data_IF_190951135993
#
_entry.id   IF_190951135993
#
_cell.length_a   1.000
_cell.length_b   1.000
_cell.length_c   1.000
_cell.angle_alpha   90.00
_cell.angle_beta   90.00
_cell.angle_gamma   90.00
#
_symmetry.space_group_name_H-M   'P 1'
#
loop_
_entity.id
_entity.type
_entity.pdbx_description
1 polymer ?
#
# COMPACT_ATOMS: atom_id res chain seq x y z
N UNK A 1 18.05 0.64 30.68
CA UNK A 1 16.92 2.18 30.65
C UNK A 1 17.66 3.34 30.37
N UNK A 2 18.59 3.33 30.96
CA UNK A 2 19.07 4.97 30.98
C UNK A 2 20.16 4.88 29.80
N UNK A 3 20.98 4.19 29.06
CA UNK A 3 21.83 4.42 28.43
C UNK A 3 20.80 4.31 26.98
N UNK A 4 19.59 4.00 26.80
CA UNK A 4 18.32 4.57 25.56
C UNK A 4 18.70 5.65 25.44
N UNK A 5 17.84 6.29 27.01
CA UNK A 5 17.46 7.86 26.68
C UNK A 5 18.56 8.81 26.36
N UNK A 6 19.93 7.98 27.18
CA UNK A 6 21.35 9.02 26.79
C UNK A 6 21.59 9.00 24.80
N UNK A 7 21.14 7.70 24.33
CA UNK A 7 21.29 7.35 22.89
C UNK A 7 20.56 8.55 22.31
N UNK A 8 18.81 8.51 22.45
CA UNK A 8 17.92 9.22 21.76
C UNK A 8 18.36 10.77 21.96
N UNK A 9 18.75 11.53 22.62
CA UNK A 9 19.35 12.32 23.18
C UNK A 9 20.43 13.12 22.65
N UNK A 10 21.94 11.73 22.35
CA UNK A 10 22.79 12.46 21.26
C UNK A 10 22.42 12.31 20.19
N UNK A 11 21.21 11.42 19.61
CA UNK A 11 20.99 11.39 18.26
C UNK A 11 20.09 12.24 17.88
N UNK A 12 19.56 12.97 18.90
CA UNK A 12 18.22 14.36 19.09
C UNK A 12 19.66 15.52 18.51
N UNK A 13 20.64 15.67 19.07
CA UNK A 13 21.48 16.59 19.32
C UNK A 13 22.00 16.70 17.77
N UNK A 14 22.45 15.41 17.26
CA UNK A 14 23.67 15.66 16.34
C UNK A 14 22.22 15.56 14.85
N UNK A 15 21.11 14.96 14.86
CA UNK A 15 19.70 15.51 13.79
C UNK A 15 19.87 17.17 13.69
N UNK A 16 19.68 17.67 14.88
CA UNK A 16 19.54 19.41 15.13
C UNK A 16 20.11 20.21 14.11
N UNK A 17 21.72 19.65 13.88
CA UNK A 17 22.40 20.24 13.11
C UNK A 17 22.56 20.27 11.40
N UNK A 18 21.71 19.67 11.11
CA UNK A 18 21.30 19.35 10.08
C UNK A 18 20.34 19.88 9.44
N UNK A 19 19.46 20.67 9.55
CA UNK A 19 18.55 21.72 9.08
C UNK A 19 19.20 21.64 7.44
N UNK A 20 19.00 21.35 6.99
CA UNK A 20 18.96 21.66 5.49
C UNK A 20 17.83 22.60 4.96
N UNK A 21 18.04 24.51 5.03
CA UNK A 21 17.06 24.61 4.66
C UNK A 21 16.85 24.80 2.87
N UNK A 22 15.99 23.79 2.33
CA UNK A 22 15.30 24.35 1.08
C UNK A 22 15.39 25.21 0.76
N UNK A 23 16.11 25.87 -0.27
CA UNK A 23 15.75 27.07 -0.58
C UNK A 23 14.51 27.31 -1.79
N UNK A 24 13.43 27.72 -1.38
CA UNK A 24 12.21 27.66 -2.09
C UNK A 24 12.24 28.32 -3.54
N UNK A 25 12.86 28.41 -4.80
CA UNK A 25 12.58 28.92 -6.06
C UNK A 25 11.71 30.32 -5.45
N UNK A 26 11.90 31.22 -5.41
CA UNK A 26 10.79 32.48 -6.10
C UNK A 26 10.62 32.21 -6.80
N UNK A 27 9.36 31.58 -7.52
CA UNK A 27 8.63 31.67 -8.44
C UNK A 27 8.26 33.37 -8.16
N UNK A 28 7.50 34.45 -9.19
CA UNK A 28 7.16 35.13 -8.83
C UNK A 28 6.03 35.28 -8.95
N UNK A 29 5.23 35.56 -7.87
CA UNK A 29 3.33 35.55 -7.33
C UNK A 29 2.91 35.76 -8.48
N UNK A 30 2.33 34.42 -9.29
CA UNK A 30 0.98 35.07 -10.10
C UNK A 30 -0.31 35.39 -9.28
N UNK A 31 -0.72 36.61 -9.74
CA UNK A 31 -1.89 36.98 -9.59
C UNK A 31 -2.98 36.36 -9.25
N UNK A 32 -3.84 35.57 -8.26
CA UNK A 32 -4.82 34.52 -8.17
C UNK A 32 -6.20 35.41 -8.53
N UNK A 33 -6.97 35.24 -9.57
CA UNK A 33 -7.96 36.11 -9.39
C UNK A 33 -8.84 35.87 -8.67
N UNK A 34 -10.64 36.57 -8.78
CA UNK A 34 -10.97 35.62 -7.99
C UNK A 34 -11.86 34.73 -7.79
N UNK A 35 -11.88 34.05 -8.72
CA UNK A 35 -12.82 32.79 -9.55
C UNK A 35 -11.23 31.88 -8.58
N UNK A 36 -10.31 31.84 -8.93
CA UNK A 36 -9.34 30.69 -8.46
C UNK A 36 -9.11 30.77 -6.70
N UNK A 37 -9.40 31.59 -6.66
CA UNK A 37 -9.32 31.80 -4.86
C UNK A 37 -10.89 31.13 -4.41
N UNK A 38 -11.70 31.16 -4.64
CA UNK A 38 -13.13 30.52 -4.39
C UNK A 38 -13.01 29.17 -5.05
N UNK A 39 -12.19 28.57 -6.34
CA UNK A 39 -11.84 27.14 -6.22
C UNK A 39 -10.89 26.50 -5.38
N UNK A 40 -9.98 26.97 -4.72
CA UNK A 40 -8.77 27.06 -3.83
C UNK A 40 -9.60 26.47 -2.64
N UNK A 41 -10.48 27.35 -2.28
CA UNK A 41 -11.50 27.45 -0.88
C UNK A 41 -12.14 26.41 -1.06
N UNK A 42 -12.58 25.95 -1.91
CA UNK A 42 -13.62 24.63 -2.24
C UNK A 42 -12.80 23.58 -1.76
N UNK A 43 -12.06 23.57 -2.65
CA UNK A 43 -11.25 21.88 -2.51
C UNK A 43 -9.71 21.92 -1.19
N UNK A 44 -9.82 22.81 -0.31
CA UNK A 44 -8.97 22.92 0.65
C UNK A 44 -9.33 22.13 2.06
N UNK A 45 -10.57 21.95 2.29
CA UNK A 45 -11.17 21.15 2.96
C UNK A 45 -11.34 19.26 3.02
N UNK A 46 -10.52 19.12 1.62
CA UNK A 46 -10.88 17.85 1.03
C UNK A 46 -8.83 17.30 1.24
N UNK A 47 -8.39 18.13 1.47
CA UNK A 47 -7.22 17.95 1.73
C UNK A 47 -6.21 17.63 0.40
N UNK A 48 -6.82 18.27 -0.18
CA UNK A 48 -5.96 18.25 -1.83
C UNK A 48 -5.16 20.09 -1.82
N UNK A 49 -3.87 19.33 -1.78
CA UNK A 49 -3.13 20.81 -2.36
C UNK A 49 -2.51 20.83 -3.48
N UNK A 50 -3.35 22.04 -4.23
CA UNK A 50 -3.49 22.06 -5.25
C UNK A 50 -2.35 23.90 -5.68
N UNK A 51 -1.49 23.97 -6.27
CA UNK A 51 -1.34 25.40 -6.33
C UNK A 51 -1.15 25.26 -8.04
N UNK A 52 -2.54 25.60 -8.56
CA UNK A 52 -3.25 25.90 -10.50
C UNK A 52 -3.18 27.51 -10.44
N UNK A 53 -2.71 27.99 -11.01
CA UNK A 53 -2.76 29.57 -11.53
C UNK A 53 -3.11 29.37 -13.64
N UNK A 54 -4.12 29.98 -13.59
CA UNK A 54 -4.05 30.16 -15.09
C UNK A 54 -3.70 31.41 -15.40
N UNK A 55 -2.50 31.41 -16.85
CA UNK A 55 -1.89 32.72 -17.68
C UNK A 55 -3.36 33.34 -17.96
N UNK A 56 -3.22 34.85 -17.87
CA UNK A 56 -3.99 35.34 -18.75
C UNK A 56 -3.80 35.74 -20.06
N UNK A 57 -4.96 35.49 -21.28
CA UNK A 57 -4.36 35.25 -22.02
C UNK A 57 -4.37 36.88 -23.14
N UNK A 58 -5.12 38.02 -22.20
CA UNK A 58 -4.76 39.11 -22.52
C UNK A 58 -3.40 39.88 -22.03
N UNK A 59 -2.75 39.57 -21.08
CA UNK A 59 -0.89 40.03 -20.44
C UNK A 59 -0.40 39.81 -22.20
N UNK A 60 0.67 40.78 -21.33
CA UNK A 60 2.01 40.13 -22.43
C UNK A 60 2.34 38.45 -21.87
N UNK A 61 3.02 38.12 -22.72
CA UNK A 61 2.87 36.29 -22.57
C UNK A 61 4.72 36.89 -22.03
N UNK A 62 4.55 35.75 -20.27
CA UNK A 62 5.88 35.69 -19.25
C UNK A 62 7.01 35.59 -20.73
N UNK A 63 7.88 36.68 -20.57
CA UNK A 63 9.48 36.65 -20.88
C UNK A 63 9.87 35.09 -20.28
N UNK A 64 9.56 34.15 -21.65
CA UNK A 64 10.10 32.56 -21.62
C UNK A 64 11.63 32.91 -22.17
N UNK A 65 12.40 33.00 -21.20
CA UNK A 65 13.58 32.33 -20.94
C UNK A 65 14.35 31.36 -21.64
N UNK A 66 14.49 30.97 -22.83
CA UNK A 66 14.87 29.69 -23.19
C UNK A 66 16.36 29.20 -22.71
N UNK A 67 17.21 29.85 -22.22
CA UNK A 67 18.09 29.98 -21.88
C UNK A 67 18.20 29.30 -20.26
N UNK A 68 17.35 28.63 -19.63
CA UNK A 68 17.26 27.86 -18.36
C UNK A 68 17.92 26.86 -18.70
N UNK A 69 19.55 26.56 -18.79
CA UNK A 69 19.75 25.50 -18.35
C UNK A 69 19.63 24.88 -17.02
N UNK A 70 19.31 23.82 -16.56
CA UNK A 70 19.25 23.24 -15.17
C UNK A 70 20.88 24.13 -15.12
N UNK A 71 20.45 24.23 -13.59
CA UNK A 71 21.80 24.65 -12.84
C UNK A 71 22.01 23.19 -12.44
N UNK A 72 22.99 22.58 -12.95
CA UNK A 72 23.62 21.34 -12.54
C UNK A 72 23.80 21.74 -11.44
N UNK A 73 23.06 21.08 -10.22
CA UNK A 73 23.19 21.36 -8.88
C UNK A 73 24.46 21.44 -8.43
N UNK A 74 24.80 22.43 -7.81
CA UNK A 74 25.74 22.73 -7.97
C UNK A 74 26.66 22.35 -6.90
N UNK A 75 27.60 20.89 -7.13
CA UNK A 75 27.74 20.03 -5.86
C UNK A 75 29.32 20.99 -5.95
N UNK A 76 28.63 21.58 -4.56
CA UNK A 76 29.53 22.48 -3.51
C UNK A 76 30.89 21.95 -3.87
N UNK A 77 31.26 22.38 -4.70
CA UNK A 77 32.51 22.67 -4.94
C UNK A 77 33.12 23.51 -3.72
N UNK A 78 32.99 22.31 -2.76
CA UNK A 78 33.18 22.87 -1.56
C UNK A 78 34.73 23.72 -1.78
N UNK A 79 34.98 24.52 -1.39
CA UNK A 79 36.31 24.97 -1.24
C UNK A 79 36.97 24.06 -0.16
N UNK A 80 37.98 23.59 -0.22
CA UNK A 80 38.71 23.20 0.54
C UNK A 80 39.50 24.23 1.23
N UNK A 81 38.53 24.72 2.20
CA UNK A 81 39.10 25.84 3.00
C UNK A 81 39.99 25.10 4.31
N UNK A 82 41.29 24.81 3.76
CA UNK A 82 42.38 24.30 4.63
C UNK A 82 41.92 24.61 6.57
N UNK A 83 40.78 23.94 6.64
CA UNK A 83 41.08 23.37 8.50
C UNK A 83 41.69 22.38 8.53
N UNK A 84 42.97 23.00 9.65
CA UNK A 84 43.66 22.34 10.00
C UNK A 84 43.75 20.89 10.36
N UNK A 85 44.94 19.97 9.83
CA UNK A 85 44.97 18.44 9.62
C UNK A 85 44.53 17.96 11.06
N UNK A 86 44.11 18.92 12.37
CA UNK A 86 43.57 17.93 13.46
C UNK A 86 42.07 18.54 13.84
N UNK A 87 41.63 19.30 13.10
CA UNK A 87 40.14 19.14 13.03
C UNK A 87 39.06 18.22 12.55
N UNK A 88 39.77 17.26 11.61
CA UNK A 88 39.52 16.44 10.52
C UNK A 88 40.08 15.10 11.09
N UNK A 89 41.13 15.35 11.88
CA UNK A 89 41.63 13.83 12.94
C UNK A 89 40.16 13.68 14.04
N UNK A 90 40.26 14.76 14.81
CA UNK A 90 39.47 15.17 15.80
C UNK A 90 37.80 14.51 15.64
N UNK A 91 37.49 15.09 14.04
CA UNK A 91 36.46 13.97 14.09
C UNK A 91 36.43 12.32 13.43
N UNK A 92 37.38 12.57 12.77
CA UNK A 92 38.00 11.12 13.03
C UNK A 92 38.03 10.23 14.04
N UNK A 93 38.56 10.27 15.17
CA UNK A 93 38.36 9.54 16.63
C UNK A 93 37.15 9.44 16.97
N UNK A 94 36.04 10.92 17.17
CA UNK A 94 35.32 10.52 17.03
C UNK A 94 33.90 9.89 16.44
N UNK A 95 33.78 9.94 15.21
CA UNK A 95 33.16 8.79 14.34
C UNK A 95 33.89 7.64 14.67
N UNK A 96 35.47 7.54 14.95
CA UNK A 96 35.42 5.68 15.40
C UNK A 96 34.75 5.34 16.47
N UNK A 97 35.40 6.32 17.33
CA UNK A 97 34.65 5.63 18.88
C UNK A 97 33.13 5.43 18.60
N UNK A 98 32.40 6.53 18.14
CA UNK A 98 30.81 6.00 17.62
C UNK A 98 30.62 4.81 16.83
N UNK A 99 31.46 4.53 16.10
CA UNK A 99 31.20 3.28 15.24
C UNK A 99 31.94 2.04 16.33
N UNK A 100 32.86 2.06 17.25
CA UNK A 100 33.19 0.89 18.11
C UNK A 100 31.90 0.51 19.32
N UNK A 101 31.63 1.84 19.34
CA UNK A 101 30.53 1.72 20.46
C UNK A 101 29.14 0.96 19.43
N UNK A 102 28.83 1.68 18.68
CA UNK A 102 27.90 0.73 17.51
C UNK A 102 27.70 -0.78 17.75
N UNK A 103 29.31 -1.34 17.09
CA UNK A 103 29.70 -2.69 17.31
C UNK A 103 29.95 -3.16 18.33
N UNK A 104 30.32 -2.81 19.62
CA UNK A 104 30.26 -3.04 20.82
C UNK A 104 29.13 -3.49 21.77
N UNK A 105 27.90 -2.25 21.32
CA UNK A 105 26.67 -3.07 21.80
C UNK A 105 25.68 -4.12 20.63
N UNK A 106 26.20 -4.21 19.18
CA UNK A 106 25.80 -4.78 18.31
C UNK A 106 25.98 -6.51 19.24
N UNK A 107 27.47 -6.82 19.65
CA UNK A 107 28.28 -7.83 20.41
C UNK A 107 27.90 -8.38 21.30
N UNK A 108 27.07 -6.82 22.27
CA UNK A 108 26.65 -7.56 23.99
C UNK A 108 25.17 -7.75 24.12
N UNK A 109 24.54 -6.77 23.25
CA UNK A 109 23.10 -6.88 22.68
C UNK A 109 22.55 -7.65 21.64
N UNK A 110 23.04 -7.71 20.48
CA UNK A 110 22.63 -8.20 19.14
C UNK A 110 22.91 -9.87 19.07
N UNK A 111 23.11 -10.36 19.90
CA UNK A 111 23.05 -12.02 19.97
C UNK A 111 21.55 -12.57 19.28
N UNK A 112 20.45 -11.57 20.08
CA UNK A 112 18.84 -12.50 19.55
C UNK A 112 18.50 -11.61 18.30
N UNK A 113 19.07 -10.79 17.33
CA UNK A 113 18.12 -10.22 16.23
C UNK A 113 19.65 -11.39 14.96
N UNK A 114 18.59 -12.06 14.65
CA UNK A 114 18.88 -12.84 13.75
C UNK A 114 17.68 -12.10 13.11
N UNK A 115 18.12 -11.92 11.85
CA UNK A 115 17.36 -10.69 11.14
C UNK A 115 17.71 -12.06 9.05
N UNK A 116 17.44 -13.03 9.72
CA UNK A 116 17.57 -13.97 8.94
C UNK A 116 16.72 -12.97 7.20
N UNK A 117 17.43 -12.79 6.32
CA UNK A 117 17.08 -12.30 4.99
C UNK A 117 16.86 -13.81 4.47
N UNK A 118 16.41 -14.33 4.31
CA UNK A 118 16.00 -15.65 3.10
C UNK A 118 14.90 -14.75 2.15
N UNK A 119 15.64 -14.81 1.30
CA UNK A 119 14.75 -14.49 -0.54
C UNK A 119 14.35 -15.62 -0.69
N UNK A 120 12.85 -15.75 -0.28
CA UNK A 120 12.34 -16.51 -0.53
C UNK A 120 10.70 -15.72 -1.09
N UNK A 121 10.67 -15.88 -2.49
CA UNK A 121 9.68 -15.11 -3.10
C UNK A 121 8.47 -15.92 -2.79
N UNK A 122 8.02 -16.61 -1.45
CA UNK A 122 6.60 -17.34 -0.82
C UNK A 122 5.97 -16.13 -0.26
N UNK A 123 5.13 -15.72 -1.07
CA UNK A 123 3.88 -15.62 0.80
C UNK A 123 3.90 -16.54 1.77
N UNK A 124 4.15 -15.35 2.71
CA UNK A 124 4.30 -16.00 3.97
C UNK A 124 3.16 -16.87 5.09
N UNK A 125 2.74 -18.01 4.61
CA UNK A 125 1.57 -18.45 5.49
C UNK A 125 1.96 -18.39 6.93
N UNK A 126 1.34 -17.58 7.45
CA UNK A 126 1.96 -16.88 8.61
C UNK A 126 1.07 -17.76 9.95
N UNK A 127 1.56 -18.39 10.16
CA UNK A 127 1.71 -19.21 11.45
C UNK A 127 2.03 -18.24 12.94
N UNK A 128 0.97 -17.24 12.66
CA UNK A 128 0.89 -16.09 13.79
C UNK A 128 -0.55 -16.31 14.89
N UNK A 129 0.13 -17.36 15.52
CA UNK A 129 -1.28 -17.34 16.96
C UNK A 129 -1.71 -15.91 17.18
N UNK A 130 -2.87 -15.85 16.75
CA UNK A 130 -3.71 -14.53 17.49
C UNK A 130 -3.89 -13.26 16.85
N UNK A 131 -3.40 -13.05 15.84
CA UNK A 131 -3.33 -12.00 15.07
C UNK A 131 -5.18 -12.04 14.43
N UNK A 132 -5.50 -11.13 14.60
CA UNK A 132 -7.52 -10.68 14.22
C UNK A 132 -7.16 -10.94 12.62
N UNK A 133 -8.23 -11.84 12.40
CA UNK A 133 -8.13 -12.11 11.10
C UNK A 133 -8.96 -10.98 10.12
N UNK A 134 -8.01 -11.28 8.98
CA UNK A 134 -8.21 -9.39 8.68
C UNK A 134 -9.02 -9.90 7.15
N UNK A 135 -9.91 -10.97 7.46
CA UNK A 135 -10.14 -11.60 6.32
C UNK A 135 -11.75 -10.64 6.02
N UNK A 136 -12.18 -11.00 5.18
CA UNK A 136 -13.75 -10.13 5.41
C UNK A 136 -14.52 -10.54 5.99
N UNK A 137 -15.81 -10.09 7.05
CA UNK A 137 -16.82 -10.88 7.54
C UNK A 137 -17.53 -12.14 6.52
N UNK A 138 -17.47 -11.54 5.45
CA UNK A 138 -18.48 -13.01 4.41
C UNK A 138 -17.62 -14.08 3.86
N UNK A 139 -16.10 -13.39 4.41
CA UNK A 139 -15.08 -15.02 3.75
C UNK A 139 -14.83 -15.73 5.50
N UNK A 140 -15.51 -15.16 6.75
CA UNK A 140 -15.29 -15.78 7.70
C UNK A 140 -16.08 -16.68 7.90
N UNK A 141 -16.04 -18.07 8.28
CA UNK A 141 -16.94 -19.16 8.56
C UNK A 141 -17.77 -19.82 7.55
N UNK A 142 -17.26 -19.93 6.15
CA UNK A 142 -18.21 -20.47 5.16
C UNK A 142 -18.13 -22.31 5.55
N UNK A 143 -19.35 -22.63 5.68
CA UNK A 143 -19.38 -24.09 5.69
C UNK A 143 -18.70 -24.70 4.70
N UNK A 144 -19.10 -26.29 4.49
CA UNK A 144 -17.83 -26.96 3.50
C UNK A 144 -19.02 -27.02 1.76
N UNK A 145 -18.57 -27.47 0.91
CA UNK A 145 -19.15 -27.48 -0.45
C UNK A 145 -20.16 -27.86 0.07
N UNK A 146 -20.20 -28.73 0.62
CA UNK A 146 -21.40 -30.40 0.17
C UNK A 146 -22.62 -29.89 1.25
N UNK A 147 -21.96 -29.00 2.48
CA UNK A 147 -23.29 -28.62 3.21
C UNK A 147 -24.15 -27.54 2.66
N UNK A 148 -23.35 -26.83 1.61
CA UNK A 148 -23.91 -25.18 1.07
C UNK A 148 -25.30 -26.41 -0.17
N UNK A 149 -24.78 -27.57 -0.76
CA UNK A 149 -25.35 -27.88 -1.73
C UNK A 149 -26.87 -28.50 -1.41
N UNK A 150 -26.57 -28.84 -0.04
CA UNK A 150 -27.81 -29.63 0.89
C UNK A 150 -28.70 -28.62 1.17
N UNK A 151 -28.72 -27.30 1.09
CA UNK A 151 -29.55 -25.85 1.66
C UNK A 151 -30.72 -26.33 0.25
N UNK A 152 -32.23 -25.90 1.43
CA UNK A 152 -33.22 -25.53 0.70
C UNK A 152 -33.40 -24.61 0.12
N UNK A 153 -32.93 -23.43 0.51
CA UNK A 153 -32.93 -22.10 0.46
C UNK A 153 -31.53 -22.21 -0.55
N UNK A 154 -32.23 -22.02 -2.38
CA UNK A 154 -31.22 -21.79 -3.28
C UNK A 154 -30.53 -20.52 -3.11
N UNK A 155 -31.53 -19.45 -3.12
CA UNK A 155 -30.83 -18.38 -3.09
C UNK A 155 -29.50 -17.57 -1.86
N UNK A 156 -30.18 -17.91 -0.77
CA UNK A 156 -28.93 -18.31 0.19
C UNK A 156 -27.93 -19.29 -0.03
N UNK A 157 -28.15 -20.42 -0.90
CA UNK A 157 -26.96 -21.40 -1.22
C UNK A 157 -26.36 -20.72 -2.27
N UNK A 158 -26.56 -20.16 -3.20
CA UNK A 158 -25.74 -19.68 -4.11
C UNK A 158 -24.74 -18.39 -3.89
N UNK A 159 -25.56 -17.36 -2.86
CA UNK A 159 -24.52 -16.22 -2.17
C UNK A 159 -23.22 -17.33 -1.56
N UNK A 160 -24.07 -17.97 -0.37
CA UNK A 160 -22.72 -18.65 0.04
C UNK A 160 -21.64 -19.74 -1.08
N UNK A 161 -22.04 -20.58 -1.78
CA UNK A 161 -21.31 -20.79 -2.72
C UNK A 161 -20.28 -19.91 -3.34
N UNK A 162 -20.47 -18.77 -4.22
CA UNK A 162 -20.23 -17.57 -4.55
C UNK A 162 -18.99 -17.42 -3.76
N UNK A 163 -19.12 -16.80 -1.97
CA UNK A 163 -18.30 -16.32 -1.25
C UNK A 163 -17.10 -17.63 -1.08
N UNK A 164 -17.65 -18.85 -1.01
CA UNK A 164 -16.75 -20.19 -0.89
C UNK A 164 -15.69 -20.20 -2.13
N UNK A 165 -16.13 -20.12 -3.47
CA UNK A 165 -15.25 -19.75 -4.55
C UNK A 165 -14.54 -18.95 -4.47
N UNK A 166 -14.98 -17.86 -4.05
CA UNK A 166 -13.99 -16.42 -4.01
C UNK A 166 -12.82 -16.75 -3.04
N UNK A 167 -13.59 -17.01 -2.12
CA UNK A 167 -12.49 -17.31 -0.57
C UNK A 167 -11.75 -18.20 -0.91
N UNK A 168 -11.98 -19.43 -1.80
CA UNK A 168 -10.68 -20.44 -1.68
C UNK A 168 -9.90 -19.93 -2.71
N UNK A 169 -10.47 -19.59 -4.29
CA UNK A 169 -9.52 -19.09 -5.45
C UNK A 169 -8.54 -18.10 -4.78
N UNK A 170 -8.60 -17.13 -4.05
CA UNK A 170 -8.20 -15.78 -3.04
C UNK A 170 -7.06 -16.86 -2.39
N UNK A 171 -7.17 -17.78 -1.44
CA UNK A 171 -6.38 -17.78 -0.74
C UNK A 171 -5.57 -18.89 -1.89
N UNK A 172 -6.01 -19.73 -2.70
CA UNK A 172 -4.39 -20.82 -3.92
C UNK A 172 -3.81 -19.56 -4.55
N UNK A 173 -4.26 -18.56 -4.80
CA UNK A 173 -3.72 -17.68 -5.41
C UNK A 173 -2.57 -16.45 -4.40
N UNK A 174 -2.96 -17.23 -3.25
CA UNK A 174 -2.07 -16.42 -2.27
C UNK A 174 -2.58 -14.37 -2.18
N UNK A 175 -3.58 -14.57 -2.27
CA UNK A 175 -4.47 -12.99 -2.22
C UNK A 175 -4.77 -12.99 -0.58
N UNK A 176 -4.26 -11.73 -0.01
CA UNK A 176 -4.35 -11.85 1.07
C UNK A 176 -5.89 -10.41 1.46
N UNK A 177 -6.78 -11.33 1.64
CA UNK A 177 -8.19 -10.38 1.71
C UNK A 177 -8.12 -9.20 2.55
N UNK A 178 -8.85 -8.06 2.58
CA UNK A 178 -9.08 -7.13 3.52
C UNK A 178 -10.23 -7.28 4.23
N UNK A 179 -10.78 -6.76 5.28
CA UNK A 179 -11.86 -6.76 5.84
C UNK A 179 -13.00 -6.19 5.24
N UNK A 180 -12.35 -4.51 4.91
CA UNK A 180 -13.17 -4.13 3.74
C UNK A 180 -13.74 -4.25 2.36
N UNK A 181 -13.05 -5.70 1.86
CA UNK A 181 -13.59 -5.89 0.31
C UNK A 181 -14.69 -6.48 0.53
N UNK A 182 -15.38 -5.89 -0.58
CA UNK A 182 -16.53 -6.89 -1.03
C UNK A 182 -15.90 -7.94 -1.76
N UNK A 183 -17.05 -9.15 -2.22
CA UNK A 183 -16.97 -9.88 -3.14
C UNK A 183 -16.31 -9.50 -4.31
N UNK A 184 -16.83 -8.17 -4.97
CA UNK A 184 -16.24 -7.46 -6.60
C UNK A 184 -14.75 -6.95 -5.99
N UNK A 185 -14.36 -6.95 -5.33
CA UNK A 185 -13.31 -6.09 -4.60
C UNK A 185 -11.99 -7.61 -4.68
N UNK A 186 -12.81 -8.57 -4.22
CA UNK A 186 -11.91 -9.77 -4.34
C UNK A 186 -11.96 -10.59 -5.64
N UNK A 187 -12.67 -9.88 -6.14
CA UNK A 187 -12.72 -10.25 -7.83
C UNK A 187 -11.61 -9.95 -8.65
N UNK A 188 -11.61 -8.68 -8.69
CA UNK A 188 -10.11 -7.62 -8.98
C UNK A 188 -9.01 -7.90 -8.54
N UNK A 189 -8.77 -8.64 -8.10
CA UNK A 189 -6.84 -8.88 -7.20
C UNK A 189 -7.11 -10.23 -7.55
N UNK A 190 -7.54 -11.29 -7.84
CA UNK A 190 -7.61 -12.49 -8.07
C UNK A 190 -6.58 -12.53 -9.50
N UNK A 191 -5.72 -13.21 -9.87
CA UNK A 191 -4.86 -13.75 -11.02
C UNK A 191 -5.34 -14.58 -11.92
N UNK A 192 -6.43 -14.60 -13.08
CA UNK A 192 -6.94 -15.55 -13.53
C UNK A 192 -6.93 -15.14 -14.94
N UNK A 193 -6.92 -16.50 -15.57
CA UNK A 193 -6.56 -16.55 -16.92
C UNK A 193 -8.13 -15.92 -17.20
N UNK A 194 -8.16 -15.28 -18.77
CA UNK A 194 -9.03 -14.43 -19.11
C UNK A 194 -10.61 -15.30 -19.25
N UNK A 195 -10.62 -16.46 -19.83
CA UNK A 195 -11.76 -17.23 -19.38
C UNK A 195 -12.51 -17.83 -17.79
N UNK A 196 -11.39 -18.20 -16.96
CA UNK A 196 -11.88 -18.28 -15.90
C UNK A 196 -12.25 -17.40 -15.02
N UNK A 197 -11.58 -16.27 -15.68
CA UNK A 197 -12.21 -14.60 -14.79
C UNK A 197 -13.94 -14.02 -15.65
N UNK A 198 -14.58 -14.64 -16.59
CA UNK A 198 -15.48 -13.97 -17.13
C UNK A 198 -16.47 -14.99 -16.46
N UNK A 199 -15.87 -16.48 -16.18
CA UNK A 199 -17.13 -17.45 -15.39
C UNK A 199 -17.28 -16.85 -13.76
N UNK A 200 -15.96 -16.65 -13.45
CA UNK A 200 -16.36 -16.13 -11.86
C UNK A 200 -16.96 -14.42 -11.59
N UNK A 201 -16.16 -14.17 -12.62
CA UNK A 201 -17.06 -12.72 -12.96
C UNK A 201 -19.01 -12.79 -13.01
N UNK A 202 -19.44 -13.75 -13.76
CA UNK A 202 -20.21 -13.74 -13.91
C UNK A 202 -21.51 -14.37 -12.62
N UNK A 203 -20.72 -15.28 -12.43
CA UNK A 203 -20.79 -15.99 -10.64
C UNK A 203 -21.15 -14.62 -9.77
N UNK A 204 -20.57 -14.06 -9.46
CA UNK A 204 -20.42 -12.96 -8.81
C UNK A 204 -21.70 -11.81 -8.94
N UNK A 205 -21.62 -11.41 -10.03
CA UNK A 205 -23.35 -10.50 -10.45
C UNK A 205 -24.19 -11.47 -10.19
N UNK A 206 -24.25 -12.74 -10.58
CA UNK A 206 -25.94 -13.27 -10.45
C UNK A 206 -25.60 -13.26 -8.87
N UNK A 207 -24.75 -13.98 -7.86
CA UNK A 207 -25.18 -13.72 -6.48
C UNK A 207 -25.89 -12.14 -6.09
N UNK A 208 -24.85 -11.34 -6.49
CA UNK A 208 -25.11 -9.88 -5.85
C UNK A 208 -26.77 -9.70 -6.53
N UNK A 209 -27.11 -9.67 -7.83
CA UNK A 209 -28.49 -10.03 -8.04
C UNK A 209 -29.45 -10.77 -7.35
N UNK A 210 -29.19 -11.82 -7.24
CA UNK A 210 -30.37 -12.61 -5.56
C UNK A 210 -30.22 -12.08 -4.73
N UNK A 211 -29.09 -11.66 -3.97
CA UNK A 211 -28.62 -10.90 -2.62
C UNK A 211 -29.33 -9.62 -2.55
N UNK A 212 -29.75 -8.80 -3.96
CA UNK A 212 -29.85 -7.04 -3.48
C UNK A 212 -30.62 -7.09 -4.08
N UNK A 213 -30.92 -7.73 -5.41
CA UNK A 213 -32.08 -7.53 -6.73
C UNK A 213 -33.37 -8.70 -6.32
N UNK A 214 -33.31 -9.46 -5.18
CA UNK A 214 -34.29 -10.38 -4.78
C UNK A 214 -35.08 -11.51 -5.89
N UNK A 215 -33.35 -11.63 -6.67
CA UNK A 215 -34.31 -12.69 -7.97
C UNK A 215 -34.39 -13.81 -7.22
N UNK A 216 -35.22 -14.66 -7.79
CA UNK A 216 -35.24 -16.15 -7.19
C UNK A 216 -34.33 -16.97 -8.35
N UNK A 217 -33.87 -18.41 -7.22
CA UNK A 217 -33.00 -18.64 -8.42
C UNK A 217 -33.53 -20.53 -8.51
N UNK A 218 -33.58 -20.63 -9.74
CA UNK A 218 -34.44 -22.51 -10.21
C UNK A 218 -33.63 -23.63 -9.51
N UNK A 219 -33.96 -24.82 -9.56
CA UNK A 219 -33.12 -25.90 -9.23
C UNK A 219 -32.06 -25.99 -10.15
N UNK A 220 -32.76 -25.52 -11.65
CA UNK A 220 -32.14 -25.98 -12.74
C UNK A 220 -30.62 -24.84 -13.08
N UNK A 221 -30.89 -23.46 -12.71
CA UNK A 221 -29.88 -22.59 -12.49
C UNK A 221 -28.85 -23.00 -11.37
N UNK A 222 -29.18 -23.48 -10.67
CA UNK A 222 -28.51 -23.13 -9.45
C UNK A 222 -27.72 -24.69 -9.80
N UNK A 223 -27.95 -25.30 -10.34
CA UNK A 223 -27.07 -26.78 -11.38
C UNK A 223 -26.15 -26.36 -11.63
N UNK A 224 -26.63 -25.41 -12.95
CA UNK A 224 -25.75 -24.88 -13.34
C UNK A 224 -24.43 -23.84 -13.28
N UNK A 225 -24.50 -22.94 -11.96
CA UNK A 225 -23.73 -22.72 -11.39
C UNK A 225 -22.79 -23.24 -10.03
N UNK A 226 -22.81 -24.38 -10.13
CA UNK A 226 -22.37 -25.60 -9.08
C UNK A 226 -21.84 -26.03 -10.42
N UNK A 227 -21.70 -26.33 -11.33
CA UNK A 227 -20.72 -26.88 -12.52
C UNK A 227 -20.12 -25.70 -12.83
N UNK A 228 -20.34 -24.84 -12.71
CA UNK A 228 -19.36 -23.75 -13.49
C UNK A 228 -18.51 -23.66 -11.67
N UNK A 229 -19.21 -23.44 -10.24
CA UNK A 229 -18.27 -23.26 -9.70
C UNK A 229 -16.78 -24.61 -9.74
N UNK A 230 -17.39 -25.90 -9.49
CA UNK A 230 -16.38 -27.17 -9.64
C UNK A 230 -15.24 -26.49 -10.82
N UNK A 231 -15.62 -26.64 -11.87
CA UNK A 231 -14.54 -26.45 -13.10
C UNK A 231 -13.35 -25.26 -12.47
N UNK A 232 -14.09 -24.21 -11.99
CA UNK A 232 -13.19 -23.16 -11.34
C UNK A 232 -12.49 -23.68 -9.98
N UNK A 233 -13.14 -24.39 -9.14
CA UNK A 233 -12.07 -25.12 -8.00
C UNK A 233 -11.23 -26.10 -8.68
N UNK A 234 -10.86 -26.55 -9.79
CA UNK A 234 -10.73 -28.09 -10.02
C UNK A 234 -11.00 -29.06 -9.28
N UNK A 235 -10.88 -30.00 -10.00
CA UNK A 235 -10.58 -31.54 -9.27
C UNK A 235 -10.70 -32.06 -8.02
N UNK A 236 -9.58 -30.95 -7.79
CA UNK A 236 -9.06 -31.21 -6.38
C UNK A 236 -8.98 -30.23 -5.00
N UNK A 237 -9.85 -29.89 -5.01
CA UNK A 237 -10.32 -28.60 -3.88
C UNK A 237 -11.82 -28.85 -3.23
N UNK A 238 -12.46 -29.73 -4.02
CA UNK A 238 -13.99 -30.19 -2.94
C UNK A 238 -14.07 -30.59 -1.78
#
# INVERSE_FOLDING_TARGET
MRCIFLFVFVFSLVASVFQTSAQEPVQEPLEIGEAGTEYLRSIRLQGIDSDVSYFDPTAPPPKLDTQQQPSAQEQEAKGRTSSGTGTRWTFGVIAALVLAGIVYLFLRFGGNIAVSLKRDTDNPESKRSGGVQNAPLWAEKLGSFNDILRMADRRRALVLLTQKVLATLAKTNGVLMQRSWTARDTLGHIPLGQPQQSVLRNLVLNSERVQFGGRDVSEDEFREHVSSCRQLLGTGSV
#
